data_IF_871071019290
#
_entry.id   IF_871071019290
#
_cell.length_a   1.000
_cell.length_b   1.000
_cell.length_c   1.000
_cell.angle_alpha   90.00
_cell.angle_beta   90.00
_cell.angle_gamma   90.00
#
_symmetry.space_group_name_H-M   'P 1'
#
loop_
_entity.id
_entity.type
_entity.pdbx_description
1 polymer ?
#
# COMPACT_ATOMS: atom_id res chain seq x y z
N UNK A 1 28.05 -16.03 -41.95
CA UNK A 1 27.86 -15.74 -43.03
C UNK A 1 26.18 -15.72 -42.12
N UNK A 2 26.21 -14.50 -40.97
CA UNK A 2 24.95 -14.38 -40.72
C UNK A 2 24.21 -13.16 -41.29
N UNK A 3 23.30 -13.26 -41.84
CA UNK A 3 22.61 -12.08 -42.77
C UNK A 3 21.63 -11.28 -41.56
N UNK A 4 22.62 -10.00 -42.27
CA UNK A 4 21.65 -8.99 -41.59
C UNK A 4 20.68 -8.24 -42.76
N UNK A 5 19.64 -8.86 -42.38
CA UNK A 5 17.73 -8.34 -43.14
C UNK A 5 18.44 -6.70 -42.74
N UNK A 6 18.26 -6.04 -43.90
CA UNK A 6 18.16 -4.54 -43.62
C UNK A 6 17.02 -4.09 -43.14
N UNK A 7 17.20 -3.34 -41.76
CA UNK A 7 15.81 -2.26 -41.41
C UNK A 7 15.15 -2.02 -42.28
N UNK A 8 13.51 -2.36 -42.51
CA UNK A 8 13.00 -1.31 -42.96
C UNK A 8 12.69 0.02 -43.14
N UNK A 9 13.18 0.81 -42.09
CA UNK A 9 13.13 1.76 -41.38
C UNK A 9 13.93 2.79 -41.93
N UNK A 10 14.55 2.87 -42.37
CA UNK A 10 15.34 3.71 -43.24
C UNK A 10 15.04 4.62 -44.52
N UNK A 11 13.44 4.43 -44.31
CA UNK A 11 12.76 5.71 -45.71
C UNK A 11 12.74 7.01 -45.04
N UNK A 12 13.29 7.78 -45.89
CA UNK A 12 13.41 8.89 -45.85
C UNK A 12 11.90 9.46 -45.20
N UNK A 13 11.32 9.58 -43.75
CA UNK A 13 10.47 10.31 -43.90
C UNK A 13 9.48 9.67 -42.80
N UNK A 14 9.86 8.73 -42.21
CA UNK A 14 9.33 7.65 -40.91
C UNK A 14 10.03 8.79 -39.48
N UNK A 15 9.08 8.64 -38.91
CA UNK A 15 9.79 9.34 -37.32
C UNK A 15 10.43 8.29 -36.69
N UNK A 16 11.79 8.70 -35.89
CA UNK A 16 12.69 7.64 -35.54
C UNK A 16 11.65 6.91 -34.64
N UNK A 17 12.14 5.41 -34.54
CA UNK A 17 11.34 4.50 -33.61
C UNK A 17 12.01 4.94 -32.15
N UNK A 18 10.94 4.69 -31.34
CA UNK A 18 10.91 5.11 -29.77
C UNK A 18 11.71 4.06 -29.16
N UNK A 19 11.76 2.75 -29.82
CA UNK A 19 12.11 1.57 -29.24
C UNK A 19 13.27 1.83 -29.43
N UNK A 20 13.96 1.58 -27.91
CA UNK A 20 15.56 1.04 -27.82
C UNK A 20 15.83 -0.12 -29.09
N UNK A 21 16.80 0.21 -29.03
CA UNK A 21 17.83 -0.40 -30.07
C UNK A 21 18.26 -1.89 -29.10
N UNK A 22 17.92 -3.02 -29.79
CA UNK A 22 18.39 -4.67 -28.94
C UNK A 22 20.01 -4.19 -29.22
N UNK A 23 20.39 -4.39 -29.84
CA UNK A 23 22.23 -4.25 -30.02
C UNK A 23 22.58 -2.81 -29.27
N UNK A 24 21.88 -2.11 -28.61
CA UNK A 24 22.32 -0.81 -27.53
C UNK A 24 21.52 -1.13 -26.35
N UNK A 25 20.76 -1.90 -25.68
CA UNK A 25 19.85 -2.04 -25.38
C UNK A 25 20.31 -3.91 -24.15
N UNK A 26 20.96 -3.46 -22.84
CA UNK A 26 21.20 -4.87 -22.04
C UNK A 26 20.07 -5.26 -21.97
N UNK A 27 19.85 -6.52 -22.25
CA UNK A 27 18.97 -7.81 -22.33
C UNK A 27 17.41 -7.43 -22.66
N UNK A 28 17.32 -6.92 -24.14
CA UNK A 28 16.92 -6.81 -24.72
C UNK A 28 16.73 -7.85 -25.79
N UNK A 29 16.10 -8.61 -26.28
CA UNK A 29 16.22 -9.51 -27.51
C UNK A 29 15.96 -8.79 -28.60
N UNK A 30 16.09 -9.24 -29.73
CA UNK A 30 15.41 -8.53 -30.90
C UNK A 30 14.37 -8.84 -31.30
N UNK A 31 12.90 -9.49 -30.52
CA UNK A 31 11.83 -9.02 -30.53
C UNK A 31 11.40 -8.05 -29.49
N UNK A 32 12.24 -7.43 -28.93
CA UNK A 32 11.51 -6.55 -27.55
C UNK A 32 11.17 -7.69 -26.30
N UNK A 33 11.34 -8.59 -26.11
CA UNK A 33 11.59 -9.37 -25.18
C UNK A 33 12.80 -9.01 -23.95
N UNK A 34 12.40 -9.00 -22.90
CA UNK A 34 13.66 -8.89 -21.72
C UNK A 34 13.57 -10.63 -20.95
N UNK A 35 14.64 -11.33 -20.89
CA UNK A 35 14.88 -12.11 -20.37
C UNK A 35 14.44 -12.51 -19.01
N UNK A 36 13.47 -13.72 -18.56
CA UNK A 36 12.69 -13.62 -17.16
C UNK A 36 13.60 -13.37 -16.02
N UNK A 37 13.64 -12.69 -15.22
CA UNK A 37 15.17 -12.64 -13.62
C UNK A 37 15.64 -11.40 -13.99
N UNK A 38 15.35 -10.50 -14.96
CA UNK A 38 16.07 -9.21 -15.38
C UNK A 38 15.20 -8.03 -14.93
N UNK A 39 13.97 -8.37 -14.68
CA UNK A 39 12.95 -7.74 -13.74
C UNK A 39 12.75 -8.33 -12.64
N UNK A 40 13.43 -7.51 -11.53
CA UNK A 40 12.99 -8.22 -10.19
C UNK A 40 11.75 -8.70 -9.79
N UNK A 41 11.66 -9.92 -9.47
CA UNK A 41 10.58 -10.78 -9.16
C UNK A 41 9.28 -9.60 -8.43
N UNK A 42 8.11 -9.46 -8.93
CA UNK A 42 6.74 -8.93 -8.37
C UNK A 42 6.35 -9.56 -7.34
N UNK A 43 6.96 -10.31 -6.60
CA UNK A 43 6.69 -11.22 -5.40
C UNK A 43 7.79 -10.62 -4.32
N UNK A 44 8.70 -9.54 -4.73
CA UNK A 44 8.93 -8.41 -3.55
C UNK A 44 7.94 -7.43 -3.09
N UNK A 45 7.10 -7.53 -3.33
CA UNK A 45 6.00 -6.83 -3.11
C UNK A 45 5.98 -6.99 -1.41
N UNK A 46 6.41 -6.53 -0.65
CA UNK A 46 6.72 -6.57 0.49
C UNK A 46 5.40 -7.10 1.61
N UNK A 47 5.85 -8.00 1.93
CA UNK A 47 5.02 -9.29 2.70
C UNK A 47 5.43 -9.06 4.04
N UNK A 48 6.30 -7.84 4.52
CA UNK A 48 6.76 -7.07 5.98
C UNK A 48 6.41 -5.77 5.74
N UNK A 49 5.83 -4.87 4.86
CA UNK A 49 5.66 -3.78 4.62
C UNK A 49 4.75 -3.21 5.90
N UNK A 50 3.90 -4.00 6.60
CA UNK A 50 2.64 -3.63 7.98
C UNK A 50 3.75 -2.79 8.70
N UNK A 51 3.00 -1.73 9.99
CA UNK A 51 3.87 -1.73 10.81
C UNK A 51 4.26 -2.89 12.13
N UNK A 52 5.50 -2.49 12.41
CA UNK A 52 5.94 -3.99 13.94
C UNK A 52 4.82 -4.02 14.50
N UNK A 53 4.07 -4.65 14.83
CA UNK A 53 2.95 -5.01 16.07
C UNK A 53 3.65 -5.31 17.30
N UNK A 54 4.28 -4.26 17.96
CA UNK A 54 5.22 -4.36 18.78
C UNK A 54 4.69 -4.03 20.33
N UNK A 55 3.43 -3.09 19.94
CA UNK A 55 2.68 -2.52 20.86
C UNK A 55 1.21 -3.05 20.76
N UNK A 56 0.79 -4.06 20.51
CA UNK A 56 -0.20 -4.44 21.38
C UNK A 56 -0.03 -5.36 22.88
N UNK A 57 -0.46 -4.28 24.10
CA UNK A 57 -0.63 -4.21 25.13
C UNK A 57 -1.64 -5.90 25.50
N UNK A 58 -1.44 -6.81 25.62
CA UNK A 58 -2.24 -7.79 26.82
C UNK A 58 -3.61 -6.88 27.30
N UNK A 59 -4.74 -6.85 26.69
CA UNK A 59 -6.19 -7.04 26.91
C UNK A 59 -6.34 -6.56 28.82
N UNK A 60 -6.00 -5.18 28.84
CA UNK A 60 -6.01 -4.69 30.31
C UNK A 60 -6.24 -3.08 30.17
N UNK A 61 -5.60 -2.40 29.79
CA UNK A 61 -5.82 -0.74 29.58
C UNK A 61 -7.11 -0.41 29.02
N UNK A 62 -8.35 -1.19 28.62
CA UNK A 62 -9.05 -0.64 28.03
C UNK A 62 -9.99 -0.82 29.22
N UNK A 63 -9.93 -1.58 30.63
CA UNK A 63 -10.70 -1.71 31.68
C UNK A 63 -10.95 -0.36 32.46
N UNK A 64 -9.47 0.19 32.71
CA UNK A 64 -9.28 1.73 33.51
C UNK A 64 -10.02 3.17 32.96
N UNK A 65 -9.87 3.22 31.79
CA UNK A 65 -11.20 4.45 30.78
C UNK A 65 -12.55 3.94 30.97
N UNK A 66 -12.57 3.07 30.46
CA UNK A 66 -14.26 2.03 30.85
C UNK A 66 -14.46 2.79 31.95
N UNK A 67 -13.96 2.13 32.92
CA UNK A 67 -14.21 2.21 34.92
C UNK A 67 -14.44 3.72 35.30
N UNK A 68 -13.93 4.35 34.80
CA UNK A 68 -14.04 6.11 34.90
C UNK A 68 -14.67 6.48 34.00
N UNK A 69 -15.10 6.14 32.89
CA UNK A 69 -16.57 6.87 32.18
C UNK A 69 -17.91 6.36 32.58
N UNK A 70 -17.66 4.62 32.71
CA UNK A 70 -18.86 4.65 33.54
C UNK A 70 -19.85 5.05 34.54
N UNK A 71 -18.62 5.59 35.72
CA UNK A 71 -18.62 6.03 36.80
C UNK A 71 -19.37 7.26 36.91
N UNK A 72 -18.48 8.25 35.67
CA UNK A 72 -18.66 9.72 35.72
C UNK A 72 -20.57 9.96 35.18
N UNK A 73 -20.76 8.87 34.59
CA UNK A 73 -22.09 8.61 33.06
C UNK A 73 -22.94 8.25 34.61
N UNK A 74 -22.80 7.15 35.48
CA UNK A 74 -23.77 7.01 36.81
C UNK A 74 -24.13 8.16 37.97
N UNK A 75 -22.79 8.82 37.85
CA UNK A 75 -23.14 10.25 38.97
C UNK A 75 -23.76 11.45 38.00
N UNK A 76 -23.52 11.04 36.67
CA UNK A 76 -24.50 12.42 36.15
C UNK A 76 -25.75 11.92 35.54
N UNK A 77 -26.00 10.93 35.51
CA UNK A 77 -27.73 10.12 36.03
C UNK A 77 -28.43 10.53 36.74
N UNK A 78 -27.24 9.80 38.16
CA UNK A 78 -27.92 10.21 38.96
C UNK A 78 -28.51 11.82 39.81
N UNK A 79 -27.43 12.64 39.01
CA UNK A 79 -27.97 14.05 39.51
C UNK A 79 -29.23 14.57 38.69
N UNK A 80 -29.29 13.92 37.39
CA UNK A 80 -30.40 13.98 36.60
C UNK A 80 -31.80 13.62 37.33
N UNK A 81 -31.39 12.80 37.39
CA UNK A 81 -32.39 11.75 38.22
C UNK A 81 -32.96 12.54 39.92
N UNK A 82 -32.26 12.53 40.15
CA UNK A 82 -32.59 13.42 41.50
C UNK A 82 -33.09 14.95 41.56
N UNK A 83 -32.75 15.62 40.30
CA UNK A 83 -33.26 16.59 40.15
C UNK A 83 -34.82 16.93 39.61
N UNK A 84 -34.55 15.97 38.69
CA UNK A 84 -36.08 15.71 38.32
C UNK A 84 -37.20 15.40 39.07
N UNK A 85 -36.79 14.52 40.00
CA UNK A 85 -37.87 14.03 41.70
C UNK A 85 -37.88 15.48 41.87
N UNK A 86 -37.10 16.50 42.43
CA UNK A 86 -37.13 17.88 43.02
C UNK A 86 -38.15 18.76 42.20
N UNK A 87 -37.44 18.84 40.91
CA UNK A 87 -38.63 19.13 40.25
C UNK A 87 -40.09 18.78 39.61
N UNK A 88 -40.80 17.63 39.83
CA UNK A 88 -41.87 16.74 40.18
C UNK A 88 -43.03 17.14 40.96
N UNK A 89 -42.27 17.20 42.37
CA UNK A 89 -42.58 17.55 43.56
C UNK A 89 -42.32 19.02 44.42
#
# INVERSE_FOLDING_TARGET
MTHATPQPDSEPGRPPNPDPEPERTTGLEPGGSVPPGETPPAESSMSGAGPRETHNPPTGWAKAPLTLILLGTALIAAFFLVYALILIF
#
